data_IF_044940274988
#
_entry.id   IF_044940274988
#
_cell.length_a   1.000
_cell.length_b   1.000
_cell.length_c   1.000
_cell.angle_alpha   90.00
_cell.angle_beta   90.00
_cell.angle_gamma   90.00
#
_symmetry.space_group_name_H-M   'P 1'
#
loop_
_entity.id
_entity.type
_entity.pdbx_description
1 polymer ?
#
# COMPACT_ATOMS: atom_id res chain seq x y z
N UNK A 1 -39.96 16.10 14.54
CA UNK A 1 -40.73 16.90 14.86
C UNK A 1 -39.87 17.51 16.04
N UNK A 2 -40.07 19.02 16.44
CA UNK A 2 -39.56 19.69 17.33
C UNK A 2 -39.41 19.05 18.97
N UNK A 3 -40.36 17.98 19.36
CA UNK A 3 -39.98 17.48 20.29
C UNK A 3 -38.59 16.57 20.50
N UNK A 4 -38.28 15.85 19.28
CA UNK A 4 -36.89 15.63 20.15
C UNK A 4 -35.53 16.27 19.98
N UNK A 5 -35.79 17.52 19.62
CA UNK A 5 -34.54 18.29 20.01
C UNK A 5 -34.16 18.63 21.17
N UNK A 6 -35.05 18.86 22.13
CA UNK A 6 -34.94 19.11 23.62
C UNK A 6 -34.95 18.01 24.27
N UNK A 7 -35.03 16.39 23.99
CA UNK A 7 -34.99 15.92 24.67
C UNK A 7 -33.08 15.55 24.49
N UNK A 8 -32.25 16.48 23.53
CA UNK A 8 -30.46 15.98 23.49
C UNK A 8 -30.15 17.04 24.07
N UNK A 9 -30.56 17.75 24.30
CA UNK A 9 -29.73 19.60 25.24
C UNK A 9 -29.86 19.59 26.37
N UNK A 10 -29.17 19.85 26.90
CA UNK A 10 -29.16 19.89 28.65
C UNK A 10 -28.41 21.61 28.70
N UNK A 11 -28.66 22.18 29.47
CA UNK A 11 -28.60 23.24 29.61
C UNK A 11 -28.41 23.63 30.88
N UNK A 12 -26.72 23.52 31.47
CA UNK A 12 -26.62 23.42 32.79
C UNK A 12 -25.53 24.90 33.05
N UNK A 13 -25.90 26.07 33.99
CA UNK A 13 -25.64 26.82 34.62
C UNK A 13 -24.10 26.46 35.20
N UNK A 14 -22.81 27.30 34.60
CA UNK A 14 -21.32 26.68 35.36
C UNK A 14 -20.85 28.27 35.82
N UNK A 15 -20.22 28.29 36.76
CA UNK A 15 -19.39 29.87 37.14
C UNK A 15 -17.86 29.19 36.56
N UNK A 16 -17.24 30.28 35.89
CA UNK A 16 -16.05 30.77 35.91
C UNK A 16 -15.51 31.91 35.46
N UNK A 17 -14.53 32.11 36.45
CA UNK A 17 -13.35 33.01 36.78
C UNK A 17 -15.27 33.91 37.27
N UNK A 18 -15.51 34.18 37.96
CA UNK A 18 -16.70 34.99 38.80
C UNK A 18 -18.27 35.15 37.49
N UNK A 19 -18.00 34.56 36.62
CA UNK A 19 -19.13 34.83 35.89
C UNK A 19 -19.75 33.55 35.56
N UNK A 20 -21.32 33.18 35.70
CA UNK A 20 -22.11 32.82 35.03
C UNK A 20 -22.75 32.38 33.77
N UNK A 21 -22.08 31.25 32.99
CA UNK A 21 -22.31 30.92 32.00
C UNK A 21 -23.27 29.75 31.44
N UNK A 22 -23.49 29.95 30.69
CA UNK A 22 -24.68 28.85 29.89
C UNK A 22 -23.78 28.04 29.38
N UNK A 23 -23.61 26.84 30.10
CA UNK A 23 -22.98 25.19 28.91
C UNK A 23 -24.25 24.44 28.61
N UNK A 24 -24.34 24.57 26.95
CA UNK A 24 -25.14 23.70 26.04
C UNK A 24 -24.36 22.52 25.99
N UNK A 25 -25.32 21.42 26.27
CA UNK A 25 -24.70 19.49 26.14
C UNK A 25 -25.48 19.30 25.25
N UNK A 26 -25.27 19.33 23.72
CA UNK A 26 -25.87 18.74 22.87
C UNK A 26 -25.07 17.14 22.47
N UNK A 27 -25.98 16.32 22.91
CA UNK A 27 -25.88 14.21 22.66
C UNK A 27 -25.74 14.06 21.27
N UNK A 28 -24.86 13.61 20.88
CA UNK A 28 -24.94 13.05 19.38
C UNK A 28 -26.11 12.00 18.77
N UNK A 29 -26.72 12.55 17.93
CA UNK A 29 -27.44 12.35 16.69
C UNK A 29 -27.16 10.81 15.84
N UNK A 30 -27.88 9.90 15.49
CA UNK A 30 -27.58 8.60 14.99
C UNK A 30 -28.08 8.78 13.94
N UNK A 31 -28.74 9.64 13.54
CA UNK A 31 -29.34 9.79 11.96
C UNK A 31 -29.44 10.81 11.55
N UNK A 32 -28.22 11.10 11.39
CA UNK A 32 -27.63 12.52 10.13
C UNK A 32 -27.87 12.00 9.01
N UNK A 33 -28.61 13.11 7.87
CA UNK A 33 -28.09 14.70 8.39
C UNK A 33 -29.39 15.29 9.05
N UNK A 34 -29.20 16.29 9.98
CA UNK A 34 -29.99 16.65 10.71
C UNK A 34 -30.51 18.12 9.87
N UNK A 35 -31.59 18.37 9.53
CA UNK A 35 -32.29 19.88 9.30
C UNK A 35 -32.42 20.49 10.03
N UNK A 36 -31.69 22.28 9.59
CA UNK A 36 -33.22 23.30 9.67
C UNK A 36 -33.91 23.42 8.91
N UNK A 37 -35.02 23.62 9.60
CA UNK A 37 -36.04 24.18 8.75
C UNK A 37 -36.46 25.65 9.13
N UNK A 38 -36.46 26.64 7.92
CA UNK A 38 -37.10 27.44 7.99
C UNK A 38 -37.76 28.26 6.69
N UNK A 39 -38.97 29.16 6.77
CA UNK A 39 -39.19 29.21 5.33
C UNK A 39 -39.76 28.35 3.83
N UNK A 40 -39.80 27.58 4.30
CA UNK A 40 -39.98 26.29 3.53
C UNK A 40 -38.83 25.67 3.36
N UNK A 41 -37.29 25.79 3.54
CA UNK A 41 -36.59 24.68 3.38
C UNK A 41 -35.75 24.41 4.03
N UNK A 42 -35.22 23.39 3.83
CA UNK A 42 -34.72 22.05 5.01
C UNK A 42 -33.21 22.32 4.05
N UNK A 43 -32.16 23.04 5.27
CA UNK A 43 -30.73 23.03 5.48
C UNK A 43 -30.35 22.35 6.34
N UNK A 44 -29.07 21.51 5.75
CA UNK A 44 -28.33 20.65 6.85
C UNK A 44 -26.95 21.71 7.05
N UNK A 45 -26.28 21.60 8.24
CA UNK A 45 -25.24 22.45 8.44
C UNK A 45 -24.27 21.50 9.12
N UNK A 46 -22.56 21.98 8.79
CA UNK A 46 -21.48 21.61 9.09
C UNK A 46 -21.03 22.37 9.94
N UNK A 47 -19.55 21.91 10.52
CA UNK A 47 -19.10 23.08 11.36
C UNK A 47 -17.51 23.03 10.64
N UNK A 48 -17.37 24.25 10.16
CA UNK A 48 -16.10 24.79 9.91
C UNK A 48 -15.36 25.66 10.51
N UNK A 49 -14.22 25.21 11.11
CA UNK A 49 -13.47 26.02 12.13
C UNK A 49 -14.22 26.44 13.18
N UNK A 50 -14.44 27.94 13.63
CA UNK A 50 -15.96 28.17 14.43
C UNK A 50 -17.32 28.97 13.69
N UNK A 51 -17.39 28.24 13.06
CA UNK A 51 -18.43 28.92 12.25
C UNK A 51 -19.30 27.40 11.53
N UNK A 52 -20.77 27.79 11.76
CA UNK A 52 -21.39 26.72 11.24
C UNK A 52 -22.12 27.32 9.48
N UNK A 53 -22.12 26.22 8.55
CA UNK A 53 -21.88 26.43 7.44
C UNK A 53 -23.01 25.56 6.95
N UNK A 54 -23.56 25.73 5.69
CA UNK A 54 -24.54 25.02 4.67
C UNK A 54 -23.61 24.02 4.03
N UNK A 55 -24.43 22.78 4.42
CA UNK A 55 -23.65 21.97 3.96
C UNK A 55 -23.45 22.19 2.07
N UNK A 56 -22.45 21.90 1.75
CA UNK A 56 -22.49 21.30 0.32
C UNK A 56 -23.15 19.84 0.10
N UNK A 57 -22.94 19.48 -1.39
CA UNK A 57 -23.77 18.59 -1.52
C UNK A 57 -22.71 16.91 -1.43
N UNK A 58 -21.55 17.19 -1.23
CA UNK A 58 -20.17 16.25 -0.83
C UNK A 58 -20.29 16.34 0.51
N UNK A 59 -20.73 17.27 1.11
CA UNK A 59 -20.72 17.50 2.82
C UNK A 59 -22.19 16.55 3.10
N UNK A 60 -23.02 16.81 2.34
CA UNK A 60 -24.67 16.36 2.76
C UNK A 60 -24.19 14.95 2.30
N UNK A 61 -23.94 14.14 1.34
CA UNK A 61 -24.02 12.39 1.19
C UNK A 61 -23.02 11.99 2.23
N UNK A 62 -22.28 12.59 2.66
CA UNK A 62 -21.13 12.22 3.90
C UNK A 62 -22.20 12.48 5.16
N UNK A 63 -22.28 13.24 5.32
CA UNK A 63 -23.51 13.38 6.84
C UNK A 63 -25.00 11.78 6.26
N UNK A 64 -25.57 11.65 5.36
CA UNK A 64 -26.18 10.64 4.73
C UNK A 64 -25.89 9.28 5.11
N UNK A 65 -24.36 9.02 4.54
CA UNK A 65 -23.79 7.85 4.86
C UNK A 65 -23.60 7.30 6.06
N UNK A 66 -22.99 8.53 6.99
CA UNK A 66 -22.84 8.67 8.33
C UNK A 66 -23.86 8.11 9.14
N UNK A 67 -24.95 8.65 9.16
CA UNK A 67 -26.71 8.16 8.82
C UNK A 67 -26.91 7.19 9.11
N UNK A 68 -26.85 6.69 7.83
CA UNK A 68 -27.38 4.78 6.86
C UNK A 68 -26.37 4.05 7.44
N UNK A 69 -25.42 4.44 8.56
CA UNK A 69 -24.37 3.57 8.92
C UNK A 69 -23.31 2.63 7.57
N UNK A 70 -23.63 3.23 6.74
CA UNK A 70 -22.77 3.29 5.13
C UNK A 70 -21.79 3.39 4.69
N UNK A 71 -20.41 3.04 4.20
CA UNK A 71 -19.47 3.82 3.84
C UNK A 71 -20.00 3.65 1.79
N UNK A 72 -19.19 5.06 1.48
CA UNK A 72 -19.04 4.75 -0.33
C UNK A 72 -19.06 3.65 -0.88
N UNK A 73 -17.77 2.90 -0.55
CA UNK A 73 -17.31 1.74 -1.18
C UNK A 73 -17.90 0.91 -0.81
N UNK A 74 -19.14 0.18 0.47
CA UNK A 74 -19.98 -0.72 1.05
C UNK A 74 -21.56 -0.18 -0.18
N UNK A 75 -21.84 0.93 -0.93
CA UNK A 75 -22.85 0.92 -1.49
C UNK A 75 -23.32 0.14 -2.73
N UNK A 76 -23.87 -0.73 -2.88
CA UNK A 76 -24.59 -1.25 -3.66
C UNK A 76 -24.67 -0.30 -5.26
N UNK A 77 -24.45 -0.73 -6.51
CA UNK A 77 -24.42 -0.40 -7.92
C UNK A 77 -25.79 -1.42 -8.70
N UNK A 78 -25.83 -0.89 -9.90
CA UNK A 78 -26.97 -1.85 -10.70
C UNK A 78 -25.76 -2.50 -11.79
N UNK A 79 -24.67 -2.95 -11.07
CA UNK A 79 -23.65 -3.41 -11.79
C UNK A 79 -24.18 -5.22 -11.53
N UNK A 80 -24.54 -6.05 -12.43
CA UNK A 80 -24.23 -7.75 -12.16
C UNK A 80 -23.11 -7.92 -12.12
N UNK A 81 -22.93 -8.43 -11.11
CA UNK A 81 -21.41 -9.12 -10.61
C UNK A 81 -20.84 -10.13 -11.81
N UNK A 82 -21.75 -11.18 -12.18
CA UNK A 82 -21.54 -11.99 -13.30
C UNK A 82 -21.19 -11.57 -14.81
N UNK A 83 -21.40 -9.75 -15.44
CA UNK A 83 -20.23 -9.86 -16.25
C UNK A 83 -19.12 -9.35 -15.91
N UNK A 84 -18.56 -9.38 -14.36
CA UNK A 84 -17.84 -8.73 -15.07
C UNK A 84 -16.32 -10.15 -14.21
N UNK A 85 -14.92 -10.43 -13.86
CA UNK A 85 -14.12 -10.79 -13.72
C UNK A 85 -13.82 -10.28 -12.92
N UNK A 86 -12.71 -10.94 -11.71
CA UNK A 86 -11.92 -10.47 -10.66
C UNK A 86 -10.55 -12.03 -10.80
N UNK A 87 -10.01 -12.14 -12.29
CA UNK A 87 -8.79 -12.91 -12.26
C UNK A 87 -7.77 -12.22 -11.53
N UNK A 88 -7.47 -10.90 -11.49
CA UNK A 88 -6.27 -9.85 -11.01
C UNK A 88 -5.87 -10.88 -9.79
N UNK A 89 -7.67 -10.33 -8.92
CA UNK A 89 -7.49 -10.23 -7.85
C UNK A 89 -7.46 -11.64 -7.25
N UNK A 90 -8.39 -12.69 -7.97
CA UNK A 90 -7.66 -13.93 -7.41
C UNK A 90 -6.50 -14.71 -7.40
N UNK A 91 -5.63 -14.24 -8.80
CA UNK A 91 -3.60 -14.65 -8.19
C UNK A 91 -3.18 -13.75 -7.46
N UNK A 92 -3.58 -12.40 -7.56
CA UNK A 92 -2.48 -11.69 -6.31
C UNK A 92 -3.36 -12.36 -5.23
N UNK A 93 -4.08 -12.39 -4.52
CA UNK A 93 -5.02 -13.21 -3.14
C UNK A 93 -3.76 -14.95 -3.50
N UNK A 94 -4.13 -15.56 -4.03
CA UNK A 94 -3.40 -16.75 -4.11
C UNK A 94 -1.63 -16.33 -4.27
N UNK A 95 -1.20 -15.97 -4.83
CA UNK A 95 0.29 -15.27 -4.88
C UNK A 95 0.52 -14.38 -2.98
N UNK A 96 -0.11 -14.01 -2.92
CA UNK A 96 0.49 -13.49 -1.63
C UNK A 96 0.23 -13.75 0.06
N UNK A 97 -1.35 -15.20 -0.36
CA UNK A 97 -1.50 -15.79 0.96
C UNK A 97 -1.08 -17.05 0.97
N UNK A 98 -0.86 -17.64 -0.29
CA UNK A 98 -0.61 -18.94 -0.67
C UNK A 98 -1.60 -20.20 -0.22
N UNK A 99 -2.74 -19.43 -0.53
CA UNK A 99 -4.04 -20.24 -0.78
C UNK A 99 -5.26 -19.98 -1.82
N UNK A 100 -5.74 -21.27 -1.70
CA UNK A 100 -6.70 -20.62 -3.13
C UNK A 100 -8.05 -20.28 -3.29
N UNK A 101 -8.36 -19.17 -3.87
CA UNK A 101 -9.05 -18.36 -4.11
C UNK A 101 -10.67 -19.34 -4.16
N UNK A 102 -11.77 -18.50 -3.77
CA UNK A 102 -12.87 -19.04 -3.71
C UNK A 102 -13.81 -17.80 -4.03
N UNK A 103 -14.83 -18.04 -4.81
CA UNK A 103 -15.87 -17.11 -5.61
C UNK A 103 -16.95 -16.12 -4.40
N UNK A 104 -17.08 -17.35 -3.30
CA UNK A 104 -17.96 -17.01 -2.19
C UNK A 104 -17.17 -16.00 -1.38
N UNK A 105 -16.01 -15.72 -1.55
CA UNK A 105 -15.09 -14.16 -0.84
C UNK A 105 -15.58 -13.02 -1.62
N UNK A 106 -16.08 -13.06 -2.58
CA UNK A 106 -16.56 -11.92 -3.03
C UNK A 106 -17.85 -11.74 -2.21
N UNK A 107 -18.58 -12.40 -1.64
CA UNK A 107 -19.76 -11.98 -0.98
C UNK A 107 -19.38 -11.43 0.27
N UNK A 108 -18.59 -12.52 0.83
CA UNK A 108 -18.11 -12.27 2.41
C UNK A 108 -16.81 -11.01 2.84
N UNK A 109 -16.43 -10.48 1.85
CA UNK A 109 -15.42 -9.32 1.39
C UNK A 109 -16.61 -7.86 1.42
N UNK A 110 -17.34 -8.65 0.85
CA UNK A 110 -18.69 -7.12 0.58
C UNK A 110 -17.92 -6.77 -1.07
N UNK A 111 -17.77 -7.38 -2.01
CA UNK A 111 -17.46 -7.09 -3.14
C UNK A 111 -19.06 -7.39 -3.76
N UNK A 112 -19.15 -8.08 -3.81
CA UNK A 112 -20.77 -8.09 -4.57
C UNK A 112 -22.00 -8.32 -3.18
N UNK A 113 -23.31 -7.99 -3.51
CA UNK A 113 -24.17 -8.09 -2.42
C UNK A 113 -24.83 -9.38 -2.51
N UNK A 114 -25.82 -9.71 -1.47
CA UNK A 114 -26.57 -11.09 -1.79
C UNK A 114 -27.28 -11.13 -2.77
N UNK A 115 -27.68 -10.24 -3.64
CA UNK A 115 -28.53 -10.09 -4.74
C UNK A 115 -27.55 -9.88 -6.46
N UNK A 116 -26.46 -10.27 -6.01
CA UNK A 116 -25.52 -10.04 -7.14
C UNK A 116 -25.24 -9.21 -8.12
N UNK A 117 -25.26 -8.05 -6.94
CA UNK A 117 -24.69 -6.81 -8.18
C UNK A 117 -23.07 -6.45 -7.14
N UNK A 118 -22.35 -5.88 -8.19
CA UNK A 118 -21.36 -5.27 -7.43
C UNK A 118 -21.52 -4.11 -6.62
N UNK A 119 -20.70 -3.97 -5.07
CA UNK A 119 -20.29 -2.54 -4.68
C UNK A 119 -20.05 -1.58 -5.02
N UNK A 120 -19.41 -0.45 -4.63
CA UNK A 120 -18.67 0.37 -5.21
C UNK A 120 -17.09 -0.38 -5.04
N UNK A 121 -16.86 -0.76 -3.71
CA UNK A 121 -15.71 -1.57 -3.67
C UNK A 121 -15.55 -2.43 -4.84
N UNK A 122 -16.48 -2.96 -5.31
CA UNK A 122 -16.71 -4.55 -6.16
C UNK A 122 -15.73 -3.96 -7.36
N UNK A 123 -16.49 -2.79 -8.19
CA UNK A 123 -16.03 -2.64 -9.01
C UNK A 123 -14.59 -1.51 -9.09
N UNK A 124 -14.08 -1.47 -8.04
CA UNK A 124 -12.99 -1.32 -7.93
C UNK A 124 -11.76 -2.53 -8.26
N UNK A 125 -12.52 -3.55 -8.21
CA UNK A 125 -11.62 -4.60 -8.22
C UNK A 125 -11.66 -5.46 -9.31
N UNK A 126 -12.61 -5.59 -10.14
CA UNK A 126 -12.70 -5.84 -11.53
C UNK A 126 -11.81 -5.84 -12.01
N UNK A 127 -11.50 -6.67 -13.31
CA UNK A 127 -10.26 -6.89 -13.78
C UNK A 127 -10.23 -5.40 -14.80
N UNK A 128 -11.76 -5.48 -15.67
CA UNK A 128 -11.91 -4.45 -16.50
C UNK A 128 -12.54 -3.33 -15.71
N UNK A 129 -11.85 -2.27 -14.35
CA UNK A 129 -12.40 -1.47 -13.71
C UNK A 129 -12.66 -0.14 -14.77
N UNK A 130 -13.68 0.55 -14.94
CA UNK A 130 -14.40 1.94 -15.31
C UNK A 130 -14.79 2.92 -14.55
N UNK A 131 -14.11 2.70 -13.11
CA UNK A 131 -14.40 3.81 -12.10
C UNK A 131 -13.56 4.71 -12.72
N UNK A 132 -14.25 5.72 -13.03
CA UNK A 132 -13.19 6.92 -13.11
C UNK A 132 -12.67 7.76 -12.16
N UNK A 133 -12.51 7.54 -11.04
CA UNK A 133 -11.74 7.58 -9.95
C UNK A 133 -11.29 6.94 -9.68
N UNK A 134 -10.40 5.50 -10.47
CA UNK A 134 -9.77 4.51 -10.17
C UNK A 134 -8.39 4.55 -11.12
N UNK A 135 -7.54 5.87 -10.83
CA UNK A 135 -6.62 6.11 -11.43
C UNK A 135 -5.48 6.39 -10.77
N UNK A 136 -4.40 6.91 -10.86
CA UNK A 136 -3.18 7.60 -10.55
C UNK A 136 -2.43 8.12 -11.41
N UNK A 137 -1.65 9.55 -11.21
CA UNK A 137 -1.04 10.10 -12.01
C UNK A 137 0.77 9.98 -11.69
N UNK A 138 1.53 9.56 -12.36
CA UNK A 138 3.19 9.69 -11.96
C UNK A 138 3.58 10.35 -12.78
N UNK A 139 4.22 11.19 -12.05
CA UNK A 139 5.38 12.13 -12.47
C UNK A 139 6.58 12.35 -12.15
N UNK A 140 7.77 11.48 -12.86
CA UNK A 140 9.22 12.39 -12.58
C UNK A 140 9.43 14.06 -13.34
N UNK A 141 9.43 14.36 -12.01
CA UNK A 141 9.65 15.87 -11.94
C UNK A 141 11.52 16.19 -12.26
N UNK A 142 12.31 17.08 -13.09
CA UNK A 142 13.17 17.17 -12.90
C UNK A 142 13.79 18.60 -11.62
N UNK A 143 14.80 18.18 -11.28
CA UNK A 143 15.05 19.08 -9.95
C UNK A 143 13.87 19.10 -8.77
N UNK A 144 14.00 19.89 -8.37
CA UNK A 144 12.97 20.05 -6.52
C UNK A 144 11.60 20.51 -6.96
N UNK A 145 11.57 21.01 -7.95
CA UNK A 145 9.51 21.73 -8.25
C UNK A 145 9.12 21.25 -9.34
N UNK A 146 8.07 21.47 -9.46
CA UNK A 146 7.22 21.32 -10.72
C UNK A 146 7.53 21.99 -12.08
N UNK A 147 8.23 22.18 -12.75
CA UNK A 147 8.65 23.12 -13.86
C UNK A 147 8.78 22.05 -15.27
N UNK A 148 9.78 21.02 -15.05
CA UNK A 148 9.96 19.79 -16.06
C UNK A 148 9.75 19.11 -16.09
N UNK A 149 9.03 18.26 -16.45
CA UNK A 149 8.63 16.75 -16.54
C UNK A 149 9.86 15.92 -16.99
N UNK A 150 10.38 14.89 -16.52
CA UNK A 150 10.91 13.84 -16.81
C UNK A 150 9.90 13.07 -17.93
N UNK A 151 9.51 12.24 -17.26
CA UNK A 151 8.14 11.59 -17.52
C UNK A 151 6.82 11.46 -16.93
N UNK A 152 5.81 11.66 -17.22
CA UNK A 152 4.85 11.68 -17.03
C UNK A 152 3.73 10.51 -17.33
N UNK A 153 2.91 9.65 -16.55
CA UNK A 153 1.85 8.70 -16.83
C UNK A 153 0.80 8.52 -16.24
N UNK A 154 -0.31 9.06 -16.86
CA UNK A 154 -1.59 8.34 -16.28
C UNK A 154 -1.72 6.69 -16.32
N UNK A 155 -1.75 5.92 -15.55
CA UNK A 155 -2.90 4.86 -15.10
C UNK A 155 -4.09 4.66 -14.49
N UNK A 156 -5.07 3.83 -15.35
CA UNK A 156 -6.47 3.46 -14.87
C UNK A 156 -6.38 2.39 -14.99
N UNK A 157 -6.60 1.26 -13.76
CA UNK A 157 -7.18 0.28 -13.33
C UNK A 157 -7.62 -0.35 -12.19
N UNK A 158 -7.86 -1.30 -11.92
CA UNK A 158 -8.21 -1.84 -10.82
C UNK A 158 -7.18 -1.48 -9.57
N UNK A 159 -7.71 -1.59 -8.37
CA UNK A 159 -6.51 -0.92 -7.37
C UNK A 159 -5.63 -1.93 -7.31
N UNK A 160 -5.39 -3.17 -7.40
CA UNK A 160 -4.35 -4.05 -7.47
C UNK A 160 -3.17 -3.50 -8.38
N UNK A 161 -3.47 -3.67 -9.68
CA UNK A 161 -2.67 -3.13 -10.48
C UNK A 161 -2.34 -0.98 -10.63
N UNK A 162 -3.27 -0.39 -10.03
CA UNK A 162 -2.68 0.63 -9.67
C UNK A 162 -1.78 0.59 -8.69
N UNK A 163 -1.34 0.20 -7.44
CA UNK A 163 -0.54 -0.51 -6.26
C UNK A 163 0.45 -0.72 -7.20
N UNK A 164 0.32 -1.68 -8.21
CA UNK A 164 1.44 -1.85 -8.66
C UNK A 164 2.60 -1.76 -9.72
N UNK A 165 1.19 -0.01 -10.72
CA UNK A 165 2.07 0.23 -11.53
C UNK A 165 3.00 1.51 -10.63
N UNK A 166 2.35 1.93 -9.75
CA UNK A 166 2.51 3.28 -9.11
C UNK A 166 4.16 2.87 -8.49
N UNK A 167 4.07 1.51 -7.81
CA UNK A 167 5.13 0.82 -7.10
C UNK A 167 6.18 0.44 -8.27
N UNK A 168 6.07 0.04 -9.98
CA UNK A 168 6.94 -0.18 -10.62
C UNK A 168 7.54 1.06 -11.29
N UNK A 169 6.83 2.45 -11.03
CA UNK A 169 7.08 3.37 -11.56
C UNK A 169 8.12 4.44 -10.31
N UNK A 170 8.07 4.42 -8.94
CA UNK A 170 8.79 4.75 -8.30
C UNK A 170 10.17 3.80 -8.41
N UNK A 171 10.00 2.54 -8.35
CA UNK A 171 11.23 1.79 -8.48
C UNK A 171 12.44 2.13 -9.82
N UNK A 172 11.42 2.57 -10.86
CA UNK A 172 12.48 3.00 -11.89
C UNK A 172 13.13 4.48 -12.02
N UNK A 173 12.25 5.01 -10.98
CA UNK A 173 12.94 6.55 -10.83
C UNK A 173 13.91 6.87 -9.59
N UNK A 174 13.68 5.72 -8.70
CA UNK A 174 14.21 5.60 -7.62
C UNK A 174 15.51 4.83 -7.60
N UNK A 175 16.92 5.26 -7.14
CA UNK A 175 18.08 4.08 -6.87
C UNK A 175 17.89 3.24 -5.93
N UNK A 176 18.65 2.06 -5.80
CA UNK A 176 19.14 1.35 -5.11
C UNK A 176 20.55 0.92 -4.82
N UNK A 177 21.23 2.54 -4.43
CA UNK A 177 22.70 2.04 -4.03
C UNK A 177 23.24 1.12 -3.17
N UNK A 178 24.61 0.30 -3.54
CA UNK A 178 25.67 -0.62 -2.80
C UNK A 178 26.77 -0.23 -2.95
N UNK A 179 27.42 -0.38 -1.82
CA UNK A 179 28.93 -0.03 -1.98
C UNK A 179 29.91 -1.88 -1.46
N UNK A 180 30.57 -2.18 -2.30
CA UNK A 180 31.37 -2.95 -1.45
C UNK A 180 31.91 -3.46 -0.47
N UNK A 181 31.49 -4.14 0.96
CA UNK A 181 32.26 -3.97 1.83
C UNK A 181 33.42 -5.27 1.97
N UNK A 182 34.18 -5.42 2.67
CA UNK A 182 35.16 -6.63 2.79
C UNK A 182 35.12 -7.63 2.46
N UNK A 183 33.46 -7.97 3.74
CA UNK A 183 32.81 -8.76 3.69
C UNK A 183 31.82 -9.45 3.47
N UNK A 184 30.92 -8.40 2.74
CA UNK A 184 29.43 -8.05 2.35
C UNK A 184 28.76 -6.98 1.47
N UNK A 185 27.93 -6.59 1.13
CA UNK A 185 27.35 -5.63 0.19
C UNK A 185 26.12 -5.44 1.10
N UNK A 186 26.46 -3.44 1.32
CA UNK A 186 26.22 -2.59 2.33
C UNK A 186 25.08 -2.20 1.00
N UNK A 187 23.71 -2.63 0.75
CA UNK A 187 22.74 -1.06 0.40
C UNK A 187 22.33 -0.05 1.12
N UNK A 188 22.54 1.01 -0.34
CA UNK A 188 22.07 2.13 0.45
C UNK A 188 21.19 2.79 -0.80
N UNK A 189 19.56 2.59 -0.05
CA UNK A 189 18.43 3.05 -1.75
C UNK A 189 18.47 4.64 -0.83
N UNK A 190 17.57 5.09 -1.58
CA UNK A 190 17.14 6.46 -1.83
C UNK A 190 16.09 6.71 -0.86
N UNK A 191 15.17 5.31 -0.40
CA UNK A 191 13.98 5.14 0.22
C UNK A 191 13.25 4.13 1.18
N UNK A 192 12.87 3.22 1.80
CA UNK A 192 12.69 2.27 2.32
C UNK A 192 11.26 1.77 1.27
N UNK A 193 11.55 0.58 0.46
CA UNK A 193 10.61 -0.29 -0.55
C UNK A 193 9.06 0.23 -0.01
N UNK A 194 9.42 -0.69 1.23
CA UNK A 194 8.24 -1.42 2.10
C UNK A 194 7.27 0.07 2.93
N UNK A 195 8.15 1.03 3.33
CA UNK A 195 7.54 2.05 3.67
C UNK A 195 6.88 3.19 2.58
N UNK A 196 7.40 3.34 1.44
CA UNK A 196 6.48 3.60 0.34
C UNK A 196 5.24 2.96 -0.13
N UNK A 197 5.23 1.52 -0.10
CA UNK A 197 4.69 0.79 -0.56
C UNK A 197 3.29 0.54 0.72
N UNK A 198 3.42 0.73 1.79
CA UNK A 198 2.70 1.33 3.28
C UNK A 198 2.02 2.79 2.63
N UNK A 199 2.97 3.73 2.46
CA UNK A 199 2.21 5.12 2.40
C UNK A 199 1.35 4.86 0.42
N UNK A 200 1.61 4.27 -0.37
CA UNK A 200 0.66 4.04 -1.58
C UNK A 200 -0.28 3.29 -1.55
N UNK A 201 -0.62 2.11 -0.62
CA UNK A 201 -1.94 1.24 -0.23
C UNK A 201 -2.63 2.55 0.63
N UNK A 202 -2.23 3.15 1.94
CA UNK A 202 -2.45 4.36 2.61
C UNK A 202 -3.32 5.21 1.47
N UNK A 203 -2.87 5.72 0.23
CA UNK A 203 -3.42 6.70 0.02
C UNK A 203 -4.10 6.25 -1.49
N UNK A 204 -4.50 4.59 -1.64
CA UNK A 204 -5.71 4.29 -2.52
C UNK A 204 -6.16 3.53 -1.26
N UNK A 205 -6.61 3.41 -0.40
CA UNK A 205 -7.87 2.74 0.83
C UNK A 205 -8.50 4.16 1.22
N UNK A 206 -7.20 5.00 1.47
CA UNK A 206 -8.42 6.46 2.20
C UNK A 206 -8.49 7.02 1.54
N UNK A 207 -8.51 7.14 0.48
CA UNK A 207 -9.04 8.26 -0.85
C UNK A 207 -10.47 8.54 -0.41
N UNK A 208 -10.72 9.60 -0.60
CA UNK A 208 -12.23 10.07 -0.69
C UNK A 208 -12.99 9.89 -2.36
N UNK A 209 -13.67 9.11 -2.30
CA UNK A 209 -14.03 8.49 -3.86
C UNK A 209 -15.50 9.11 -3.94
N UNK A 210 -15.79 10.09 -3.17
CA UNK A 210 -16.66 10.98 -3.65
C UNK A 210 -16.59 12.49 -4.24
N UNK A 211 -15.43 12.35 -4.39
CA UNK A 211 -14.65 13.64 -5.05
C UNK A 211 -14.30 13.02 -6.27
N UNK A 212 -15.18 13.83 -7.23
CA UNK A 212 -14.52 13.52 -8.51
C UNK A 212 -14.36 13.90 -9.28
N UNK A 213 -13.24 15.10 -9.26
CA UNK A 213 -11.89 15.98 -9.94
C UNK A 213 -10.79 15.70 -9.41
N UNK A 214 -10.73 14.55 -8.18
CA UNK A 214 -9.37 14.79 -8.01
C UNK A 214 -8.66 12.97 -8.29
N UNK A 215 -7.34 13.31 -7.82
CA UNK A 215 -6.58 12.19 -8.38
C UNK A 215 -5.60 11.47 -7.44
N UNK A 216 -5.18 10.40 -7.15
CA UNK A 216 -3.93 10.21 -6.06
C UNK A 216 -2.86 10.67 -7.19
N UNK A 217 -2.01 11.00 -6.56
CA UNK A 217 -0.70 11.60 -7.77
C UNK A 217 0.76 10.62 -6.78
N UNK A 218 1.81 10.88 -7.69
CA UNK A 218 2.89 10.02 -7.21
C UNK A 218 3.63 11.15 -7.91
N UNK A 219 4.53 12.03 -7.55
CA UNK A 219 5.66 12.73 -7.75
C UNK A 219 6.88 12.62 -7.19
N UNK A 220 7.41 12.35 -8.35
CA UNK A 220 9.18 11.89 -8.14
C UNK A 220 9.65 13.53 -8.46
N UNK A 221 10.93 13.79 -7.19
CA UNK A 221 12.00 14.64 -7.27
C UNK A 221 13.24 14.27 -7.02
N UNK A 222 14.36 15.12 -7.16
CA UNK A 222 15.53 14.49 -6.81
C UNK A 222 15.73 14.60 -5.56
N UNK A 223 15.07 15.41 -4.56
CA UNK A 223 15.13 15.21 -3.12
C UNK A 223 13.89 14.19 -2.10
N UNK A 224 13.41 14.06 -3.34
CA UNK A 224 12.00 13.58 -2.47
C UNK A 224 11.10 12.37 -3.31
N UNK A 225 9.81 11.94 -2.40
CA UNK A 225 8.92 11.26 -3.14
C UNK A 225 7.49 11.83 -2.34
N UNK A 226 6.86 12.51 -3.42
CA UNK A 226 5.09 13.32 -2.41
C UNK A 226 4.26 11.93 -3.04
N UNK A 227 3.00 11.42 -1.98
CA UNK A 227 2.27 10.52 -2.50
C UNK A 227 0.97 12.13 -1.65
N UNK A 228 -0.14 12.01 -3.02
CA UNK A 228 -0.81 12.88 -2.77
C UNK A 228 -2.44 12.38 -2.98
N UNK A 229 -3.30 12.08 -2.11
CA UNK A 229 -4.60 11.77 -2.68
C UNK A 229 -5.70 12.53 -1.89
N UNK A 230 -6.76 12.17 -2.77
CA UNK A 230 -8.07 13.20 -2.06
C UNK A 230 -8.50 13.14 -0.71
N UNK A 231 -9.47 14.02 0.15
CA UNK A 231 -9.40 13.47 1.42
C UNK A 231 -8.35 13.98 2.33
N UNK A 232 -9.13 14.83 3.42
CA UNK A 232 -8.47 15.12 4.29
C UNK A 232 -8.44 13.86 5.65
N UNK A 233 -8.00 14.65 6.81
CA UNK A 233 -8.68 13.25 8.37
C UNK A 233 -10.16 13.32 7.83
N UNK A 234 -10.23 12.07 8.40
CA UNK A 234 -11.76 11.55 8.47
C UNK A 234 -12.56 12.14 9.79
N UNK A 235 -11.69 12.59 10.95
CA UNK A 235 -12.20 13.28 11.69
C UNK A 235 -12.04 14.84 12.03
N UNK A 236 -11.62 15.27 10.82
CA UNK A 236 -11.68 16.54 10.80
C UNK A 236 -10.32 17.19 11.30
N UNK A 237 -9.26 16.35 11.62
CA UNK A 237 -8.04 17.23 12.11
C UNK A 237 -7.07 17.30 11.58
N UNK A 238 -6.05 17.74 11.70
CA UNK A 238 -4.82 18.28 10.67
C UNK A 238 -3.86 17.21 11.29
N UNK A 239 -3.47 16.15 10.31
CA UNK A 239 -1.98 15.78 10.77
C UNK A 239 -0.90 15.90 11.67
N UNK A 240 -0.84 16.66 10.57
CA UNK A 240 1.08 17.48 11.18
C UNK A 240 0.41 18.16 12.82
N UNK A 241 -0.23 18.46 13.35
CA UNK A 241 -0.53 19.16 14.62
C UNK A 241 -0.79 17.63 15.76
N UNK A 242 -0.91 16.19 15.21
CA UNK A 242 -0.99 15.08 16.07
C UNK A 242 0.40 14.68 16.51
N UNK A 243 0.34 13.51 17.15
CA UNK A 243 1.44 12.88 17.55
C UNK A 243 0.89 11.14 16.49
N UNK A 244 1.75 10.79 15.67
CA UNK A 244 1.79 9.71 14.72
C UNK A 244 1.73 8.16 15.46
N UNK A 245 1.58 8.58 16.77
CA UNK A 245 1.68 7.23 17.99
C UNK A 245 0.45 7.14 18.22
N UNK A 246 -0.24 8.26 18.20
CA UNK A 246 -2.04 7.91 19.05
C UNK A 246 -2.62 8.56 17.69
N UNK A 247 -2.47 8.28 16.63
CA UNK A 247 -3.69 8.33 15.63
C UNK A 247 -4.46 6.79 15.71
N UNK A 248 -5.75 7.31 16.06
CA UNK A 248 -6.56 6.09 15.71
C UNK A 248 -6.63 5.41 14.07
N UNK A 249 -6.90 4.02 14.00
CA UNK A 249 -7.40 3.42 13.03
C UNK A 249 -8.57 4.08 12.40
N UNK A 250 -8.79 4.96 11.36
CA UNK A 250 -10.41 5.16 11.09
C UNK A 250 -10.34 5.05 9.48
N UNK A 251 -11.31 3.91 9.05
CA UNK A 251 -10.88 3.83 7.35
C UNK A 251 -12.36 4.47 7.34
N UNK A 252 -11.75 4.82 5.89
CA UNK A 252 -13.18 5.65 5.01
C UNK A 252 -13.67 4.92 4.63
N UNK A 253 -12.94 3.72 3.47
CA UNK A 253 -13.25 2.84 2.66
C UNK A 253 -13.19 1.46 3.50
N UNK A 254 -13.96 0.65 4.24
CA UNK A 254 -13.56 -0.21 4.95
C UNK A 254 -13.66 -1.81 4.33
N UNK A 255 -14.54 -1.43 3.21
CA UNK A 255 -14.54 -2.81 2.61
C UNK A 255 -13.45 -2.59 1.64
N UNK A 256 -12.80 -1.93 0.91
CA UNK A 256 -11.42 -1.50 0.19
C UNK A 256 -10.54 -1.91 1.23
N UNK A 257 -10.49 -1.59 2.55
CA UNK A 257 -9.48 -2.17 3.23
C UNK A 257 -9.17 -3.63 4.21
N UNK A 258 -10.38 -3.83 4.39
CA UNK A 258 -10.43 -5.29 4.41
C UNK A 258 -10.16 -6.32 3.10
N UNK A 259 -10.23 -5.91 1.85
CA UNK A 259 -9.81 -6.53 0.94
C UNK A 259 -8.34 -6.62 0.81
N UNK A 260 -7.56 -5.00 1.17
CA UNK A 260 -5.97 -5.05 1.28
C UNK A 260 -5.38 -5.76 2.47
N UNK A 261 -6.17 -6.06 3.49
CA UNK A 261 -5.97 -6.68 4.56
C UNK A 261 -5.71 -8.60 4.46
N UNK A 262 -6.93 -9.00 3.63
CA UNK A 262 -7.05 -10.03 2.55
C UNK A 262 -6.24 -10.78 1.83
N UNK A 263 -5.54 -9.94 1.31
CA UNK A 263 -4.00 -9.60 0.27
C UNK A 263 -2.80 -9.31 0.92
N UNK A 264 -2.86 -9.39 2.52
CA UNK A 264 -1.42 -9.36 3.04
C UNK A 264 -0.85 -8.04 2.88
N UNK A 265 -1.32 -6.83 2.39
CA UNK A 265 -0.99 -5.54 1.64
C UNK A 265 -1.01 -4.70 3.14
N UNK A 266 -1.52 -4.56 4.47
CA UNK A 266 -1.87 -3.91 4.89
C UNK A 266 -2.41 -4.77 6.69
N UNK A 267 -1.94 -3.90 7.80
CA UNK A 267 -2.16 -4.51 8.99
C UNK A 267 -3.73 -3.60 9.30
N UNK A 268 -4.27 -4.49 10.45
CA UNK A 268 -5.52 -4.04 10.90
C UNK A 268 -5.70 -2.61 12.12
N UNK A 269 -4.62 -2.74 12.68
CA UNK A 269 -3.82 -1.74 13.56
C UNK A 269 -3.79 -0.65 13.83
N UNK A 270 -4.08 0.14 12.36
CA UNK A 270 -3.75 1.68 12.39
C UNK A 270 -2.24 2.06 12.90
N UNK A 271 -1.53 1.15 12.34
CA UNK A 271 0.14 1.33 12.77
C UNK A 271 0.81 2.31 11.50
N UNK A 272 0.36 2.19 10.21
CA UNK A 272 0.58 2.51 9.03
C UNK A 272 1.93 3.93 9.15
N UNK A 273 1.22 4.78 9.62
CA UNK A 273 2.21 6.16 9.85
C UNK A 273 3.61 5.88 10.35
N UNK A 274 3.12 5.47 11.88
CA UNK A 274 4.21 4.45 12.18
C UNK A 274 5.01 4.13 12.01
N UNK A 275 4.71 2.78 11.64
CA UNK A 275 5.36 1.97 10.41
C UNK A 275 6.31 2.67 9.51
N UNK A 276 5.58 3.50 8.69
CA UNK A 276 6.40 3.96 7.51
C UNK A 276 7.96 4.94 8.36
N UNK A 277 7.56 5.54 9.29
CA UNK A 277 8.77 6.09 9.80
C UNK A 277 9.56 5.24 10.49
N UNK A 278 9.04 4.07 11.70
CA UNK A 278 10.30 3.03 11.66
C UNK A 278 11.05 2.37 10.55
N UNK A 279 10.10 1.91 9.46
CA UNK A 279 11.09 1.20 8.19
C UNK A 279 12.02 1.99 7.79
N UNK A 280 11.83 3.13 7.88
CA UNK A 280 12.68 4.56 7.45
C UNK A 280 13.63 4.72 8.22
N UNK A 281 13.68 4.75 9.54
CA UNK A 281 14.95 4.95 10.64
C UNK A 281 15.70 3.56 10.49
N UNK A 282 15.12 2.03 10.25
CA UNK A 282 15.77 1.24 9.89
C UNK A 282 16.88 1.33 8.71
N UNK A 283 16.86 2.35 7.63
CA UNK A 283 17.66 1.76 6.99
C UNK A 283 19.22 2.67 7.29
N UNK A 284 20.39 2.05 7.06
CA UNK A 284 21.83 2.03 7.35
C UNK A 284 21.86 3.42 7.03
N UNK A 285 21.55 3.99 6.14
CA UNK A 285 22.06 5.27 5.47
C UNK A 285 20.49 6.15 5.75
N UNK A 286 20.17 6.41 7.11
CA UNK A 286 19.14 7.11 7.51
C UNK A 286 19.89 8.55 8.59
N UNK A 287 19.36 9.47 7.98
CA UNK A 287 19.34 10.77 9.43
C UNK A 287 18.59 11.27 9.64
N UNK A 288 18.34 11.82 11.09
CA UNK A 288 17.53 12.70 11.38
C UNK A 288 17.04 13.90 10.61
N UNK A 289 15.94 14.15 10.44
CA UNK A 289 15.44 14.98 9.34
C UNK A 289 14.68 14.71 8.23
N UNK A 290 15.46 13.28 7.78
CA UNK A 290 14.45 12.59 6.57
C UNK A 290 13.31 11.83 6.89
N UNK A 291 12.91 11.50 7.95
CA UNK A 291 11.66 11.09 8.80
C UNK A 291 10.56 11.14 7.27
N UNK A 292 9.59 10.45 7.39
CA UNK A 292 8.67 10.39 6.14
C UNK A 292 7.81 11.52 6.82
N UNK A 293 7.69 12.85 6.26
CA UNK A 293 6.27 13.70 6.52
C UNK A 293 5.45 14.06 6.02
N UNK A 294 3.51 13.93 6.93
CA UNK A 294 2.80 13.89 6.99
C UNK A 294 2.08 15.63 6.82
N UNK A 295 1.02 15.60 5.90
CA UNK A 295 0.22 16.86 5.87
C UNK A 295 -1.42 16.60 4.77
N UNK A 296 -2.42 17.22 6.21
CA UNK A 296 -3.09 17.55 5.63
C UNK A 296 -3.72 18.86 5.25
N UNK A 297 -4.19 18.68 4.23
CA UNK A 297 -5.11 19.94 3.82
C UNK A 297 -6.62 19.41 3.73
N UNK A 298 -7.88 20.65 3.61
CA UNK A 298 -8.84 20.56 3.87
C UNK A 298 -9.44 19.31 2.97
N UNK A 299 -8.58 19.23 1.68
CA UNK A 299 -9.69 18.49 0.82
C UNK A 299 -8.59 17.28 0.23
N UNK A 300 -7.22 17.57 0.68
CA UNK A 300 -6.20 16.14 0.42
C UNK A 300 -5.50 15.69 1.65
N UNK A 301 -4.75 14.29 1.55
CA UNK A 301 -3.38 13.88 2.41
C UNK A 301 -2.11 13.81 1.42
N UNK A 302 -0.83 14.45 2.35
CA UNK A 302 0.32 14.44 1.70
C UNK A 302 1.18 13.47 2.34
N UNK A 303 1.78 12.55 1.75
CA UNK A 303 2.50 12.20 2.22
C UNK A 303 3.96 11.82 1.67
N UNK A 304 5.15 12.67 2.50
CA UNK A 304 6.70 13.41 1.89
C UNK A 304 7.47 12.23 2.47
N UNK A 305 8.58 11.84 1.47
CA UNK A 305 9.87 10.46 1.66
C UNK A 305 10.84 11.35 1.07
N UNK A 306 11.57 11.55 2.00
CA UNK A 306 12.53 12.67 1.64
C UNK A 306 13.64 11.47 1.18
N UNK A 307 14.46 11.52 0.14
CA UNK A 307 15.63 11.02 -0.13
C UNK A 307 17.03 10.67 0.44
N UNK A 308 17.20 9.81 0.94
CA UNK A 308 18.44 9.48 2.44
C UNK A 308 19.86 9.69 1.71
N UNK A 309 19.73 9.83 0.14
CA UNK A 309 21.24 9.72 -0.74
C UNK A 309 21.15 11.67 -1.39
N UNK A 310 20.13 12.12 -0.36
CA UNK A 310 20.18 13.75 -1.42
C UNK A 310 20.64 14.77 0.11
N UNK A 311 21.74 15.61 0.13
CA UNK A 311 21.77 16.49 0.50
C UNK A 311 21.82 18.02 0.32
N UNK A 312 22.38 19.06 0.82
CA UNK A 312 22.52 20.82 0.55
C UNK A 312 22.74 20.80 -1.05
N UNK A 313 23.83 20.20 -1.17
CA UNK A 313 24.75 20.22 -2.52
C UNK A 313 24.25 19.40 -3.35
N UNK A 314 22.80 18.27 -3.15
CA UNK A 314 22.42 17.86 -4.27
C UNK A 314 22.48 16.36 -3.92
N UNK A 315 23.06 15.26 -4.85
CA UNK A 315 23.11 13.49 -4.28
C UNK A 315 24.29 13.52 -4.19
N UNK A 316 24.28 13.00 -2.57
CA UNK A 316 25.94 12.26 -2.01
C UNK A 316 26.41 11.70 -2.64
N UNK A 317 27.41 11.37 -2.93
CA UNK A 317 28.50 10.51 -3.13
C UNK A 317 28.33 9.20 -2.64
N UNK A 318 28.36 7.71 -3.02
CA UNK A 318 27.81 6.59 -2.81
C UNK A 318 28.94 6.53 -1.47
N UNK A 319 30.19 6.74 -1.98
CA UNK A 319 31.58 6.39 -0.83
C UNK A 319 30.96 7.06 0.27
N UNK A 320 30.87 8.57 0.40
CA UNK A 320 30.36 9.24 1.49
C UNK A 320 29.66 8.80 2.55
N UNK A 321 28.72 8.35 1.57
CA UNK A 321 27.50 7.66 2.23
C UNK A 321 27.79 6.74 3.25
N UNK A 322 28.63 5.54 2.33
CA UNK A 322 29.46 4.62 2.88
C UNK A 322 30.16 4.49 4.23
N UNK A 323 30.82 5.88 4.16
CA UNK A 323 32.10 6.33 4.88
C UNK A 323 31.30 6.75 5.94
N UNK A 324 30.24 7.43 6.29
CA UNK A 324 29.39 7.74 7.57
C UNK A 324 28.55 6.71 7.77
N UNK A 325 28.17 5.80 7.60
CA UNK A 325 27.52 4.61 7.39
C UNK A 325 28.49 3.66 8.88
N UNK A 326 29.71 3.21 7.76
CA UNK A 326 30.53 2.41 8.79
C UNK A 326 32.01 3.74 10.27
N UNK A 327 31.36 5.03 10.22
CA UNK A 327 31.93 5.62 11.42
C UNK A 327 30.78 5.21 12.51
N UNK A 328 29.53 5.19 12.20
CA UNK A 328 28.47 5.41 12.81
C UNK A 328 28.44 3.46 13.87
N UNK A 329 28.54 2.78 12.69
CA UNK A 329 28.39 1.12 12.83
C UNK A 329 29.97 0.86 14.00
N UNK A 330 30.80 1.56 13.61
CA UNK A 330 32.25 1.77 15.06
C UNK A 330 32.14 1.97 15.90
N UNK A 331 31.36 3.38 16.14
CA UNK A 331 31.33 3.73 17.12
C UNK A 331 29.94 2.69 18.14
N UNK A 332 29.28 2.83 17.77
CA UNK A 332 27.92 1.59 18.14
C UNK A 332 27.81 0.20 17.63
N UNK A 333 29.06 -0.69 18.27
CA UNK A 333 29.00 -1.83 17.41
C UNK A 333 27.60 -2.66 17.69
N UNK A 334 26.66 -2.96 17.15
CA UNK A 334 25.35 -3.77 16.74
C UNK A 334 26.22 -5.38 17.40
N UNK A 335 25.36 -5.38 18.90
CA UNK A 335 25.77 -6.67 19.05
C UNK A 335 24.90 -7.67 18.76
N UNK A 336 25.22 -8.51 17.77
CA UNK A 336 25.23 -9.82 17.05
C UNK A 336 23.48 -10.55 17.97
N UNK A 337 23.98 -10.64 19.00
CA UNK A 337 22.72 -10.85 20.02
C UNK A 337 20.94 -10.72 20.15
N UNK A 338 20.84 -9.48 19.67
CA UNK A 338 19.49 -8.81 19.85
C UNK A 338 18.80 -8.71 18.38
N UNK A 339 19.19 -9.05 17.21
CA UNK A 339 18.44 -8.74 15.91
C UNK A 339 18.02 -9.98 15.42
N UNK A 340 17.66 -11.28 16.42
CA UNK A 340 17.03 -12.44 16.09
C UNK A 340 15.57 -12.80 17.33
N UNK A 341 14.60 -11.82 16.86
CA UNK A 341 13.77 -12.45 17.74
C UNK A 341 12.95 -13.16 16.63
N UNK A 342 12.83 -13.85 16.90
CA UNK A 342 12.68 -15.39 16.65
C UNK A 342 10.74 -14.92 16.68
N UNK A 343 9.73 -14.80 16.07
CA UNK A 343 8.67 -15.39 16.00
C UNK A 343 8.07 -16.47 16.60
N UNK A 344 7.32 -16.85 17.33
CA UNK A 344 6.79 -18.35 17.90
C UNK A 344 6.65 -18.84 16.30
N UNK A 345 7.22 -19.91 15.93
CA UNK A 345 6.31 -20.64 14.83
C UNK A 345 5.98 -21.92 15.74
N UNK A 346 4.63 -21.78 15.21
CA UNK A 346 3.82 -22.62 16.06
C UNK A 346 4.10 -24.29 15.70
N UNK A 347 4.80 -25.06 17.17
CA UNK A 347 4.94 -26.30 16.77
C UNK A 347 3.74 -27.54 16.12
N UNK A 348 3.33 -27.27 15.18
CA UNK A 348 2.25 -28.61 15.21
C UNK A 348 2.14 -28.39 13.80
N UNK A 349 3.08 -28.46 13.05
CA UNK A 349 2.73 -29.17 11.15
C UNK A 349 3.38 -30.28 11.32
N UNK A 350 3.10 -31.33 11.68
CA UNK A 350 3.76 -32.51 11.14
C UNK A 350 4.25 -32.37 9.20
N UNK A 351 5.32 -32.03 9.10
CA UNK A 351 5.94 -31.78 7.37
C UNK A 351 7.50 -32.82 7.56
N UNK A 352 7.43 -33.97 7.13
CA UNK A 352 8.73 -35.23 6.55
C UNK A 352 9.86 -34.42 6.62
N UNK A 353 10.70 -34.53 7.38
CA UNK A 353 12.24 -34.07 6.99
C UNK A 353 12.69 -34.44 5.80
N UNK A 354 13.20 -33.75 5.12
CA UNK A 354 14.22 -34.30 4.24
C UNK A 354 15.73 -33.19 4.44
N UNK A 355 16.71 -34.43 4.27
CA UNK A 355 17.67 -33.83 4.64
C UNK A 355 18.47 -32.42 3.44
N UNK A 356 18.57 -31.43 3.99
CA UNK A 356 19.11 -30.33 3.03
C UNK A 356 20.57 -30.45 3.04
N UNK A 357 21.18 -30.87 2.40
CA UNK A 357 22.53 -30.64 1.86
C UNK A 357 22.56 -29.52 1.37
N UNK A 358 23.79 -28.75 2.70
CA UNK A 358 24.16 -27.50 1.94
C UNK A 358 25.51 -27.63 0.73
N UNK A 359 25.14 -26.44 0.19
CA UNK A 359 26.14 -26.20 -0.70
C UNK A 359 25.54 -25.11 -1.68
N UNK A 360 25.56 -24.20 -1.05
CA UNK A 360 24.78 -23.20 -1.87
C UNK A 360 25.73 -21.28 -2.02
N UNK A 361 27.62 -21.84 -2.30
CA UNK A 361 28.36 -20.55 -2.84
C UNK A 361 28.97 -20.83 -3.74
N UNK A 362 28.46 -22.07 -4.73
CA UNK A 362 29.20 -21.91 -6.35
C UNK A 362 28.23 -21.26 -6.47
N UNK A 363 28.73 -20.04 -7.64
CA UNK A 363 27.99 -19.31 -8.58
C UNK A 363 27.62 -20.12 -9.79
N UNK A 364 26.22 -20.13 -10.37
CA UNK A 364 25.72 -20.92 -11.50
C UNK A 364 26.57 -20.52 -12.74
N UNK A 365 27.25 -22.01 -13.57
CA UNK A 365 27.56 -21.82 -14.42
C UNK A 365 26.59 -21.31 -15.90
N UNK A 366 27.54 -20.66 -16.52
CA UNK A 366 26.66 -19.65 -17.74
C UNK A 366 25.72 -20.55 -18.58
N UNK A 367 25.75 -21.77 -18.99
CA UNK A 367 25.13 -22.36 -19.56
C UNK A 367 24.17 -22.67 -18.31
N UNK A 368 23.97 -23.16 -17.52
CA UNK A 368 22.93 -23.00 -16.76
C UNK A 368 22.18 -22.05 -16.16
N UNK A 369 22.56 -20.81 -16.15
CA UNK A 369 21.86 -19.26 -16.18
C UNK A 369 21.37 -19.24 -17.30
N UNK A 370 21.40 -19.49 -18.64
CA UNK A 370 20.72 -19.20 -19.95
C UNK A 370 19.55 -20.68 -19.98
N UNK A 371 19.86 -21.55 -18.81
CA UNK A 371 18.58 -22.51 -19.02
C UNK A 371 17.14 -22.01 -17.53
N UNK A 372 17.89 -21.14 -16.61
CA UNK A 372 17.01 -20.26 -15.81
C UNK A 372 15.91 -19.49 -16.52
N UNK A 373 17.37 -18.36 -17.24
CA UNK A 373 16.12 -16.84 -18.14
C UNK A 373 15.19 -17.66 -18.91
N UNK A 374 15.75 -18.72 -19.78
CA UNK A 374 14.66 -19.40 -20.60
C UNK A 374 13.55 -20.04 -19.67
N UNK A 375 13.41 -20.41 -18.69
CA UNK A 375 12.92 -20.65 -17.94
C UNK A 375 11.65 -19.98 -17.38
N UNK A 376 12.70 -18.41 -16.83
CA UNK A 376 11.72 -17.29 -16.57
C UNK A 376 10.62 -17.12 -17.67
N UNK A 377 11.49 -17.23 -18.70
CA UNK A 377 10.48 -16.44 -19.99
C UNK A 377 9.52 -17.46 -20.44
N UNK A 378 9.40 -18.98 -20.32
CA UNK A 378 8.45 -19.93 -20.77
C UNK A 378 8.82 -21.24 -19.88
N UNK A 379 7.87 -20.64 -18.88
CA UNK A 379 7.99 -22.01 -17.80
C UNK A 379 7.54 -23.76 -18.08
N UNK A 380 7.02 -23.67 -19.59
CA UNK A 380 6.46 -24.72 -20.19
C UNK A 380 7.77 -25.08 -20.82
N UNK A 381 8.82 -24.53 -21.59
CA UNK A 381 10.17 -24.84 -22.11
C UNK A 381 10.64 -26.44 -22.29
N UNK A 382 10.18 -27.22 -23.13
CA UNK A 382 10.94 -28.88 -23.29
C UNK A 382 12.36 -28.74 -22.88
N UNK A 383 12.97 -30.19 -22.57
CA UNK A 383 14.56 -30.09 -22.78
C UNK A 383 14.93 -30.02 -24.48
N UNK A 384 14.06 -30.72 -24.78
CA UNK A 384 14.52 -30.81 -26.35
C UNK A 384 14.63 -29.02 -26.54
N UNK A 385 13.78 -28.53 -26.50
CA UNK A 385 13.70 -27.02 -27.24
C UNK A 385 14.55 -26.07 -25.85
N UNK A 386 15.07 -26.95 -25.06
CA UNK A 386 16.23 -26.19 -24.52
C UNK A 386 17.47 -26.54 -25.38
N UNK A 387 17.59 -27.56 -25.53
CA UNK A 387 19.01 -28.12 -26.18
C UNK A 387 18.70 -27.55 -27.88
N UNK A 388 18.12 -26.92 -28.47
CA UNK A 388 17.94 -26.10 -30.01
C UNK A 388 18.65 -25.13 -29.81
N UNK A 389 17.57 -24.37 -28.54
CA UNK A 389 18.09 -22.81 -28.25
C UNK A 389 19.67 -22.71 -27.91
N UNK A 390 20.18 -23.98 -26.84
CA UNK A 390 21.59 -23.55 -26.16
C UNK A 390 22.57 -24.44 -27.32
N UNK A 391 22.35 -24.68 -28.24
CA UNK A 391 23.42 -25.41 -29.51
C UNK A 391 24.38 -26.72 -28.30
N UNK A 392 23.18 -27.79 -27.59
CA UNK A 392 24.21 -28.02 -26.83
C UNK A 392 23.31 -29.97 -26.77
N UNK A 393 23.81 -30.83 -26.56
CA UNK A 393 23.12 -32.37 -26.71
C UNK A 393 22.36 -32.40 -25.25
N UNK A 394 20.99 -33.12 -25.34
CA UNK A 394 19.86 -33.01 -25.06
C UNK A 394 20.31 -34.06 -23.26
N UNK A 395 21.33 -34.32 -23.65
CA UNK A 395 21.83 -35.31 -22.35
C UNK A 395 23.03 -33.88 -22.10
N UNK A 396 23.21 -33.05 -22.42
CA UNK A 396 24.00 -32.00 -21.78
C UNK A 396 22.86 -30.88 -20.62
N UNK A 397 21.82 -30.56 -21.46
CA UNK A 397 20.65 -30.64 -20.64
C UNK A 397 19.92 -30.73 -19.44
N UNK A 398 20.06 -32.39 -19.49
CA UNK A 398 19.43 -33.25 -18.53
C UNK A 398 20.84 -32.65 -17.23
N UNK A 399 21.49 -32.93 -17.67
CA UNK A 399 22.95 -32.49 -16.85
C UNK A 399 22.77 -31.40 -15.74
N UNK A 400 22.73 -30.05 -16.76
CA UNK A 400 22.47 -29.20 -15.77
C UNK A 400 21.04 -29.24 -15.16
N UNK A 401 19.96 -29.41 -15.64
CA UNK A 401 18.51 -28.82 -15.01
C UNK A 401 18.91 -30.04 -13.49
N UNK A 402 19.62 -31.37 -13.74
CA UNK A 402 19.84 -32.06 -12.76
C UNK A 402 20.37 -31.06 -11.56
N UNK A 403 21.76 -30.77 -12.04
CA UNK A 403 22.46 -30.16 -11.06
C UNK A 403 21.68 -29.00 -10.59
N UNK A 404 20.60 -27.96 -11.22
CA UNK A 404 20.07 -27.12 -10.99
C UNK A 404 19.01 -27.61 -9.42
N UNK A 405 18.31 -28.69 -9.94
CA UNK A 405 17.29 -29.37 -9.32
C UNK A 405 18.52 -29.83 -7.59
N UNK A 406 19.75 -29.98 -7.71
CA UNK A 406 20.05 -30.61 -6.73
C UNK A 406 20.77 -29.79 -5.90
N UNK A 407 20.65 -28.71 -6.46
CA UNK A 407 20.89 -27.06 -5.92
C UNK A 407 19.41 -26.66 -4.93
N UNK A 408 18.85 -27.39 -5.14
CA UNK A 408 17.37 -26.66 -4.46
C UNK A 408 16.61 -25.10 -5.72
N UNK A 409 17.56 -25.19 -6.79
CA UNK A 409 17.08 -23.81 -7.69
C UNK A 409 16.58 -23.78 -9.00
N UNK A 410 15.59 -25.28 -9.28
CA UNK A 410 14.70 -25.56 -10.12
C UNK A 410 14.07 -26.57 -9.92
N UNK A 411 12.77 -26.39 -10.05
CA UNK A 411 12.16 -27.73 -9.85
C UNK A 411 11.18 -27.88 -11.24
N UNK A 412 10.52 -28.92 -11.42
CA UNK A 412 9.29 -29.64 -12.11
C UNK A 412 8.47 -30.02 -11.53
N UNK A 413 7.05 -29.24 -11.98
CA UNK A 413 5.95 -29.63 -11.23
C UNK A 413 5.07 -29.71 -12.28
N UNK A 414 4.07 -31.08 -12.18
CA UNK A 414 3.29 -32.00 -12.56
C UNK A 414 3.94 -33.11 -13.62
N UNK A 415 2.87 -33.71 -14.32
CA UNK A 415 3.50 -34.71 -15.49
C UNK A 415 4.91 -34.00 -16.42
N UNK A 416 5.86 -35.40 -17.01
CA UNK A 416 6.92 -35.05 -17.80
C UNK A 416 6.03 -34.21 -19.37
N UNK A 417 4.69 -34.66 -19.69
CA UNK A 417 4.06 -34.08 -20.79
C UNK A 417 3.38 -32.50 -20.58
N UNK A 418 2.75 -32.57 -19.55
CA UNK A 418 2.08 -30.95 -19.27
C UNK A 418 2.31 -30.46 -18.16
N UNK A 419 3.71 -30.66 -17.01
CA UNK A 419 4.00 -29.93 -16.11
C UNK A 419 4.94 -28.79 -16.68
N UNK A 420 5.43 -28.19 -15.44
CA UNK A 420 5.86 -27.12 -15.95
C UNK A 420 6.90 -26.90 -15.18
N UNK A 421 8.08 -25.80 -15.69
CA UNK A 421 9.47 -25.38 -14.50
C UNK A 421 9.10 -24.45 -13.75
N UNK A 422 10.08 -24.61 -12.52
CA UNK A 422 9.55 -23.43 -11.70
C UNK A 422 11.06 -23.46 -10.46
N UNK A 423 11.05 -21.86 -10.52
CA UNK A 423 12.45 -21.54 -9.90
C UNK A 423 11.75 -21.18 -8.41
N UNK A 424 13.13 -21.74 -7.40
CA UNK A 424 12.27 -22.01 -6.12
C UNK A 424 13.32 -20.64 -5.53
N UNK A 425 14.60 -20.61 -6.24
CA UNK A 425 15.73 -19.39 -5.86
C UNK A 425 16.50 -18.83 -6.84
N UNK A 426 16.44 -17.35 -6.86
CA UNK A 426 16.64 -16.63 -7.75
C UNK A 426 18.63 -16.79 -7.18
N UNK A 427 19.36 -16.98 -8.35
CA UNK A 427 20.95 -17.17 -8.20
C UNK A 427 21.39 -15.88 -7.68
#
# INVERSE_FOLDING_TARGET
GLGDVYKRQQLIPIEHEGHTLLEVRVKAGTLTPYYYYQDGTRTAYTRVGNESVECNSQQLLSLVLKGTHMTWDSLPTQVDANKHSFVILANTFREQTHQEWNDKYLESFGLVTPDGKLSNAGLLFVDNCTVFQSRIFCTRWTGLYKDDAISSVEHRANLVLLLKYGMDFIKNYTMSGWVKMPNYRLNLPDYSDRAIFEGLVNHLIHRDYTVMGGEVHIDIYDDRVELVSPGAMLDGTQIQDRDIYKVPSMRRNPVIADMFTQLDYMEKRGSGLRKMRELTEKLPNFLPGKEPHYQTEATSFYTTFYNLNWGENGRIPVEEVANRVNSTLEKYPVNKESSVKKYPVNENSTLEKYPVKQNLNKPVGRTAQRIIDMVISNPMITREKMADELGISLEGVKKQIKNLKDRGILVHEGSDKTGYWRIIIKP
#
